data_IF_225270681361
#
_entry.id   IF_225270681361
#
_cell.length_a   1.000
_cell.length_b   1.000
_cell.length_c   1.000
_cell.angle_alpha   90.00
_cell.angle_beta   90.00
_cell.angle_gamma   90.00
#
_symmetry.space_group_name_H-M   'P 1'
#
loop_
_entity.id
_entity.type
_entity.pdbx_description
1 polymer ?
#
# COMPACT_ATOMS: atom_id res chain seq x y z
N UNK A 1 -13.10 -13.42 6.30
CA UNK A 1 -11.90 -12.62 5.60
C UNK A 1 -12.66 -11.91 4.96
N UNK A 2 -12.09 -10.95 3.71
CA UNK A 2 -12.69 -10.32 3.01
C UNK A 2 -11.79 -10.10 1.76
N UNK A 3 -11.50 -10.01 0.91
CA UNK A 3 -10.56 -9.71 -0.44
C UNK A 3 -10.54 -8.27 -0.82
N UNK A 4 -9.49 -7.85 -0.73
CA UNK A 4 -9.30 -6.60 -0.86
C UNK A 4 -8.33 -6.31 -1.80
N UNK A 5 -7.98 -5.25 -2.90
CA UNK A 5 -6.91 -4.32 -3.71
C UNK A 5 -6.85 -3.51 -2.58
N UNK A 6 -5.06 -3.04 -2.47
CA UNK A 6 -4.88 -2.23 -1.92
C UNK A 6 -3.48 -1.29 -2.73
N UNK A 7 -4.16 -0.33 -3.27
CA UNK A 7 -2.86 0.36 -4.03
C UNK A 7 -2.19 1.05 -3.14
N UNK A 8 -1.30 1.66 -2.86
CA UNK A 8 0.15 2.14 -2.37
C UNK A 8 1.00 2.93 -3.67
N UNK A 9 1.09 4.79 -3.05
CA UNK A 9 1.77 4.91 -3.79
C UNK A 9 2.93 5.39 -2.94
N UNK A 10 4.12 4.85 -3.07
CA UNK A 10 5.40 5.40 -2.82
C UNK A 10 5.91 6.13 -2.87
N UNK A 11 6.53 7.21 -2.17
CA UNK A 11 7.49 8.06 -2.65
C UNK A 11 8.45 8.12 -3.57
N UNK A 12 8.80 8.67 -4.12
CA UNK A 12 9.94 8.46 -5.35
C UNK A 12 11.63 8.90 -4.43
N UNK A 13 11.40 9.75 -3.27
CA UNK A 13 12.49 9.62 -2.61
C UNK A 13 13.36 8.38 -2.04
N UNK A 14 12.04 7.50 -2.02
CA UNK A 14 12.19 5.96 -1.55
C UNK A 14 13.65 5.63 -2.70
N UNK A 15 14.57 5.14 -2.67
CA UNK A 15 15.80 4.27 -3.30
C UNK A 15 15.13 3.42 -3.71
N UNK A 16 15.35 2.81 -4.93
CA UNK A 16 14.71 1.90 -5.88
C UNK A 16 14.99 0.77 -4.78
N UNK A 17 15.99 0.10 -4.59
CA UNK A 17 16.52 -0.94 -3.72
C UNK A 17 15.67 -1.00 -2.08
N UNK A 18 15.11 0.05 -1.77
CA UNK A 18 14.22 0.33 -0.58
C UNK A 18 13.08 -0.13 -1.19
N UNK A 19 12.30 0.25 -2.05
CA UNK A 19 10.88 -0.26 -2.25
C UNK A 19 10.25 -1.03 -1.66
N UNK A 20 10.83 -2.69 -2.18
CA UNK A 20 10.55 -4.02 -1.61
C UNK A 20 10.79 -3.95 -0.04
N UNK A 21 11.77 -2.91 1.13
CA UNK A 21 11.27 -2.80 2.32
C UNK A 21 10.04 -2.50 2.14
N UNK A 22 10.12 -1.09 2.11
CA UNK A 22 8.62 -0.37 2.10
C UNK A 22 7.58 -1.26 1.89
N UNK A 23 7.34 -2.10 0.74
CA UNK A 23 6.26 -3.23 0.83
C UNK A 23 6.07 -4.03 1.75
N UNK A 24 7.56 -4.90 2.16
CA UNK A 24 7.38 -5.91 3.57
C UNK A 24 7.05 -5.05 4.47
N UNK A 25 7.34 -4.07 4.93
CA UNK A 25 6.84 -3.59 6.28
C UNK A 25 5.16 -3.62 6.25
N UNK A 26 4.84 -3.05 5.22
CA UNK A 26 2.99 -3.17 5.08
C UNK A 26 2.79 -4.31 5.19
N UNK A 27 3.30 -5.42 4.31
CA UNK A 27 2.49 -6.86 4.75
C UNK A 27 2.79 -7.76 5.71
N UNK A 28 4.14 -7.27 6.60
CA UNK A 28 4.46 -7.77 7.72
C UNK A 28 3.31 -6.99 8.73
N UNK A 29 2.35 -5.98 8.21
CA UNK A 29 1.98 -5.82 9.13
C UNK A 29 0.28 -6.31 8.96
N UNK A 30 -0.05 -6.33 7.88
CA UNK A 30 -1.25 -7.66 7.29
C UNK A 30 -0.95 -8.92 7.75
N UNK A 31 -0.14 -9.75 7.88
CA UNK A 31 0.16 -10.54 8.52
C UNK A 31 -0.04 -10.55 10.25
N UNK A 32 0.55 -9.66 10.29
CA UNK A 32 0.44 -9.48 12.07
C UNK A 32 -1.09 -9.39 12.79
N UNK A 33 -1.82 -8.87 11.96
CA UNK A 33 -3.46 -8.68 11.92
C UNK A 33 -4.27 -9.98 11.95
N UNK A 34 -3.69 -11.13 11.32
CA UNK A 34 -3.78 -12.39 10.78
C UNK A 34 -4.94 -12.26 9.46
N UNK A 35 -3.82 -11.03 8.53
CA UNK A 35 -4.04 -11.09 7.02
C UNK A 35 -3.36 -12.09 6.06
N UNK A 36 -3.75 -11.93 4.97
CA UNK A 36 -2.73 -12.40 4.21
C UNK A 36 -2.54 -11.98 3.04
N UNK A 37 -1.13 -12.12 2.26
CA UNK A 37 -0.79 -11.10 0.92
C UNK A 37 -1.03 -11.52 -0.09
N UNK A 38 -1.68 -12.20 -1.05
CA UNK A 38 -1.40 -12.34 -2.21
C UNK A 38 -0.99 -11.91 -3.40
N UNK A 39 -0.93 -11.61 -4.27
CA UNK A 39 0.01 -10.94 -5.60
C UNK A 39 0.11 -9.61 -5.05
N UNK A 40 1.36 -9.19 -5.59
CA UNK A 40 1.88 -7.88 -5.58
C UNK A 40 2.32 -7.43 -6.90
N UNK A 41 2.32 -6.47 -7.31
CA UNK A 41 2.51 -6.06 -8.62
C UNK A 41 2.81 -4.83 -8.82
N UNK A 42 4.17 -4.59 -9.36
CA UNK A 42 5.14 -3.05 -9.02
C UNK A 42 4.51 -2.48 -10.54
N UNK A 43 4.64 -1.57 -10.24
CA UNK A 43 3.97 -0.57 -11.80
C UNK A 43 4.68 0.33 -11.68
N UNK A 44 6.06 0.75 -10.79
CA UNK A 44 6.90 1.87 -10.72
C UNK A 44 6.58 3.22 -10.62
N UNK A 45 7.67 3.80 -11.53
CA UNK A 45 7.14 5.18 -11.16
C UNK A 45 6.11 5.99 -12.30
N UNK A 46 5.27 6.47 -12.01
CA UNK A 46 4.24 7.06 -12.66
C UNK A 46 3.39 8.31 -12.02
N UNK A 47 3.34 9.47 -13.20
CA UNK A 47 2.54 10.69 -12.75
C UNK A 47 1.90 10.35 -11.66
N UNK A 48 1.76 11.34 -11.00
CA UNK A 48 0.56 11.54 -10.40
C UNK A 48 -0.58 12.60 -11.26
N UNK A 49 -2.07 12.39 -10.71
CA UNK A 49 -2.99 13.56 -11.46
C UNK A 49 -2.91 14.25 -10.78
N UNK A 50 -2.59 14.89 -9.61
CA UNK A 50 -2.19 15.71 -9.01
C UNK A 50 -1.17 15.64 -8.23
N UNK A 51 -0.14 16.98 -7.84
CA UNK A 51 0.72 17.01 -6.83
C UNK A 51 0.21 16.50 -5.37
N UNK A 52 1.39 15.30 -4.97
CA UNK A 52 1.22 15.44 -3.51
C UNK A 52 2.32 15.67 -2.46
N UNK A 53 1.81 16.33 -1.82
CA UNK A 53 3.30 16.98 -0.74
C UNK A 53 4.45 17.14 -1.96
N UNK A 54 3.86 18.32 -2.74
CA UNK A 54 5.27 18.94 -3.64
C UNK A 54 5.48 17.83 -4.94
N UNK A 55 5.05 16.32 -4.57
CA UNK A 55 5.77 15.14 -5.61
C UNK A 55 4.99 15.38 -6.55
N UNK A 56 4.96 14.85 -7.72
CA UNK A 56 5.07 14.84 -8.95
C UNK A 56 4.31 13.73 -9.67
N UNK A 57 5.49 12.40 -8.84
CA UNK A 57 5.21 11.58 -9.17
C UNK A 57 5.36 10.19 -8.16
N UNK A 58 5.06 8.91 -8.12
CA UNK A 58 5.20 7.75 -7.31
C UNK A 58 5.74 6.59 -7.48
N UNK A 59 5.98 5.70 -7.08
CA UNK A 59 6.28 4.36 -6.96
C UNK A 59 4.32 3.75 -6.57
N UNK A 60 3.95 3.28 -7.77
CA UNK A 60 2.87 2.65 -7.74
C UNK A 60 2.81 0.99 -7.46
N UNK A 61 1.84 0.40 -6.42
CA UNK A 61 2.21 -1.00 -6.36
C UNK A 61 0.63 -1.39 -5.96
N UNK A 62 0.80 -1.85 -6.57
CA UNK A 62 -0.70 -3.18 -6.78
C UNK A 62 -0.62 -4.15 -5.77
N UNK A 63 -1.69 -4.99 -4.57
CA UNK A 63 -1.40 -5.71 -3.97
C UNK A 63 -2.94 -6.46 -3.60
N UNK A 64 -2.61 -7.36 -3.39
CA UNK A 64 -4.31 -8.42 -3.22
C UNK A 64 -4.06 -8.79 -2.27
N UNK A 65 -5.26 -8.37 -1.22
CA UNK A 65 -4.76 -9.14 0.65
C UNK A 65 -6.17 -9.39 0.90
N UNK A 66 -6.43 -10.39 1.83
CA UNK A 66 -7.36 -10.69 2.60
C UNK A 66 -7.21 -10.49 3.97
N UNK A 67 -8.37 -9.58 4.36
CA UNK A 67 -8.27 -9.21 5.63
C UNK A 67 -9.54 -9.22 6.55
N UNK A 68 -9.59 -9.16 8.05
CA UNK A 68 -10.96 -9.05 8.59
C UNK A 68 -11.34 -7.66 8.35
N UNK A 69 -12.61 -7.31 7.79
CA UNK A 69 -13.54 -5.58 7.90
C UNK A 69 -13.03 -4.91 9.55
N UNK A 70 -13.26 -5.69 10.59
CA UNK A 70 -12.45 -5.14 11.50
C UNK A 70 -11.14 -4.21 11.45
N UNK A 71 -10.53 -5.11 11.12
CA UNK A 71 -8.90 -4.45 10.91
C UNK A 71 -8.51 -3.93 9.84
N UNK A 72 -9.60 -3.51 8.78
CA UNK A 72 -9.66 -2.60 7.70
C UNK A 72 -8.35 -0.86 8.39
N UNK A 73 -9.51 -0.74 9.57
CA UNK A 73 -8.89 0.37 9.98
C UNK A 73 -7.55 0.99 10.74
N UNK A 74 -6.85 -0.43 11.42
CA UNK A 74 -5.57 -0.33 12.21
C UNK A 74 -4.94 -0.05 10.56
N UNK A 75 -5.10 -1.32 9.27
CA UNK A 75 -4.30 -0.64 8.46
C UNK A 75 -3.89 0.20 7.91
N UNK A 76 -5.34 0.80 7.56
CA UNK A 76 -5.41 2.48 7.11
C UNK A 76 -4.43 3.55 7.96
N UNK A 77 -4.87 3.11 9.22
CA UNK A 77 -4.00 3.88 10.61
C UNK A 77 -2.49 4.19 10.33
N UNK A 78 -2.00 2.47 10.04
CA UNK A 78 -0.83 2.11 10.23
C UNK A 78 0.30 3.44 8.90
N UNK A 79 -0.85 2.69 7.74
CA UNK A 79 -0.28 3.01 6.14
C UNK A 79 -0.51 4.80 6.35
N UNK A 80 -1.24 5.78 7.06
CA UNK A 80 -1.40 7.21 7.11
C UNK A 80 0.08 7.56 7.81
N UNK A 81 0.36 6.66 8.65
CA UNK A 81 1.67 7.04 9.97
C UNK A 81 2.94 7.04 8.87
N UNK A 82 2.82 6.04 8.28
CA UNK A 82 4.34 5.86 7.35
C UNK A 82 4.83 6.65 6.23
N UNK A 83 6.03 7.63 6.55
CA UNK A 83 6.43 8.61 5.96
C UNK A 83 6.49 7.89 4.29
N UNK A 84 6.94 6.91 4.30
CA UNK A 84 7.00 6.08 2.65
C UNK A 84 5.91 6.36 1.51
N UNK A 85 5.09 6.26 2.41
CA UNK A 85 3.45 6.58 1.82
C UNK A 85 3.13 7.16 1.39
N UNK A 86 3.22 7.91 0.50
CA UNK A 86 2.36 9.28 -0.38
C UNK A 86 0.64 8.89 -0.03
N UNK A 87 0.46 8.19 -0.60
CA UNK A 87 -1.19 7.81 -0.41
C UNK A 87 -1.71 6.20 -0.53
N UNK A 88 -2.51 6.04 0.29
CA UNK A 88 -3.18 4.10 -0.22
C UNK A 88 -4.61 4.35 -0.51
N UNK A 89 -4.89 3.52 -1.41
CA UNK A 89 -6.52 3.34 -1.62
C UNK A 89 -6.93 1.89 -1.50
N UNK A 90 -7.72 1.62 -0.49
CA UNK A 90 -7.99 0.07 -0.27
C UNK A 90 -9.56 0.40 -0.61
N UNK A 91 -9.42 -1.02 -1.99
CA UNK A 91 -11.11 -1.10 -2.52
C UNK A 91 -11.65 -2.57 -2.33
N UNK A 92 -12.54 -2.71 -1.64
CA UNK A 92 -13.43 -3.76 -1.41
C UNK A 92 -13.66 -4.74 -2.53
N UNK A 93 -12.78 -6.05 -2.56
CA UNK A 93 -13.67 -6.68 -4.04
C UNK A 93 -14.79 -7.24 -3.44
N UNK A 94 -15.77 -7.49 -4.81
CA UNK A 94 -17.22 -8.16 -4.52
C UNK A 94 -16.78 -9.71 -4.94
N UNK A 95 -17.12 -10.47 -4.08
CA UNK A 95 -16.40 -11.86 -4.56
C UNK A 95 -17.81 -12.44 -4.87
#
# INVERSE_FOLDING_TARGET
MRDYELVLIISPDIAEDDVPVAIGKVNDFINSRGGTVGAVDRWGKRKLAYPINRFREGNYVLSQIKLEPGKTAELEANLKMSESILRHLLVRLNS
#
